data_IF_942518395630
#
_entry.id   IF_942518395630
#
_cell.length_a   1.000
_cell.length_b   1.000
_cell.length_c   1.000
_cell.angle_alpha   90.00
_cell.angle_beta   90.00
_cell.angle_gamma   90.00
#
_symmetry.space_group_name_H-M   'P 1'
#
loop_
_entity.id
_entity.type
_entity.pdbx_description
1 polymer ?
#
# COMPACT_ATOMS: atom_id res chain seq x y z
N UNK A 1 19.51 -6.53 -9.40
CA UNK A 1 19.22 -7.06 -8.09
C UNK A 1 19.13 -8.16 -7.30
N UNK A 2 17.91 -7.49 -6.99
CA UNK A 2 17.13 -9.06 -5.77
C UNK A 2 17.72 -10.04 -6.23
N UNK A 3 16.79 -10.51 -7.67
CA UNK A 3 17.38 -11.66 -7.95
C UNK A 3 18.58 -12.69 -8.29
N UNK A 4 19.50 -12.21 -8.79
CA UNK A 4 21.09 -12.26 -8.34
C UNK A 4 21.25 -12.64 -6.82
N UNK A 5 20.51 -11.48 -6.10
CA UNK A 5 20.74 -11.93 -4.55
C UNK A 5 19.52 -13.29 -3.78
N UNK A 6 18.59 -13.07 -4.81
CA UNK A 6 18.03 -14.97 -4.36
C UNK A 6 18.94 -15.90 -4.67
N UNK A 7 19.30 -15.59 -5.99
CA UNK A 7 19.77 -17.04 -6.49
C UNK A 7 21.45 -17.45 -5.63
N UNK A 8 21.81 -16.10 -5.26
CA UNK A 8 23.45 -16.57 -4.53
C UNK A 8 23.13 -17.00 -3.35
N UNK A 9 21.92 -16.46 -2.39
CA UNK A 9 21.94 -16.61 -0.90
C UNK A 9 21.78 -18.34 -0.26
N UNK A 10 22.04 -18.48 0.56
CA UNK A 10 22.12 -19.84 0.81
C UNK A 10 20.95 -20.07 2.21
N UNK A 11 20.35 -19.06 2.53
CA UNK A 11 19.47 -19.16 4.02
C UNK A 11 18.19 -19.54 3.54
N UNK A 12 17.34 -20.07 4.66
CA UNK A 12 16.30 -20.75 3.97
C UNK A 12 14.74 -19.24 3.84
N UNK A 13 15.24 -18.57 4.40
CA UNK A 13 14.41 -17.16 4.35
C UNK A 13 15.05 -15.74 3.85
N UNK A 14 14.57 -15.24 2.96
CA UNK A 14 15.27 -14.10 2.83
C UNK A 14 14.58 -12.76 3.27
N UNK A 15 15.01 -11.45 3.99
CA UNK A 15 14.34 -10.63 4.22
C UNK A 15 15.19 -9.23 3.51
N UNK A 16 13.64 -8.98 2.61
CA UNK A 16 14.37 -8.14 2.12
C UNK A 16 14.13 -6.19 2.61
N UNK A 17 15.38 -5.30 2.57
CA UNK A 17 14.69 -4.22 3.43
C UNK A 17 15.60 -2.94 2.50
N UNK A 18 14.65 -1.86 2.63
CA UNK A 18 15.16 -0.89 1.05
C UNK A 18 16.53 -0.23 2.12
N UNK A 19 17.13 0.68 1.30
CA UNK A 19 18.49 1.32 1.39
C UNK A 19 18.05 2.37 2.73
N UNK A 20 17.08 2.94 2.94
CA UNK A 20 16.86 3.84 3.59
C UNK A 20 15.91 3.79 4.86
N UNK A 21 16.35 2.20 5.22
CA UNK A 21 15.20 1.41 6.36
C UNK A 21 15.80 1.05 7.23
N UNK A 22 15.69 1.52 8.54
CA UNK A 22 16.69 0.68 9.84
C UNK A 22 15.46 0.13 10.11
N UNK A 23 15.92 -0.94 10.76
CA UNK A 23 14.74 -2.11 10.97
C UNK A 23 15.65 -2.57 12.69
N UNK A 24 14.23 -2.66 13.49
CA UNK A 24 14.85 -2.77 14.83
C UNK A 24 15.48 -3.72 15.31
N UNK A 25 16.25 -4.14 16.17
CA UNK A 25 17.09 -5.38 16.30
C UNK A 25 16.85 -6.82 16.78
N UNK A 26 15.43 -6.85 16.59
CA UNK A 26 14.68 -7.83 16.83
C UNK A 26 13.46 -8.46 15.78
N UNK A 27 13.55 -7.87 14.57
CA UNK A 27 12.70 -7.65 13.19
C UNK A 27 12.70 -9.02 12.65
N UNK A 28 13.93 -9.61 12.69
CA UNK A 28 14.54 -10.53 11.95
C UNK A 28 14.19 -11.71 12.56
N UNK A 29 14.05 -11.91 14.21
CA UNK A 29 13.52 -13.03 14.81
C UNK A 29 11.81 -12.75 15.19
N UNK A 30 11.44 -11.78 14.90
CA UNK A 30 9.92 -11.53 14.85
C UNK A 30 9.27 -12.32 13.46
N UNK A 31 9.91 -11.84 12.65
CA UNK A 31 9.47 -12.16 11.15
C UNK A 31 9.61 -13.70 10.84
N UNK A 32 11.46 -13.89 11.64
CA UNK A 32 11.30 -15.89 11.31
C UNK A 32 10.65 -16.71 12.18
N UNK A 33 9.97 -15.75 13.17
CA UNK A 33 9.09 -16.66 14.04
C UNK A 33 7.89 -16.78 13.53
N UNK A 34 6.79 -16.03 12.70
CA UNK A 34 6.27 -16.12 11.66
C UNK A 34 5.93 -17.40 10.53
N UNK A 35 7.16 -16.81 10.50
CA UNK A 35 7.41 -17.84 9.00
C UNK A 35 8.05 -19.54 8.91
N UNK A 36 7.95 -19.78 10.59
CA UNK A 36 8.22 -21.12 10.94
C UNK A 36 6.70 -22.00 10.64
N UNK A 37 5.77 -21.48 10.16
CA UNK A 37 4.78 -22.08 9.33
C UNK A 37 4.77 -22.45 8.24
N UNK A 38 4.74 -23.34 7.79
CA UNK A 38 4.86 -23.35 6.07
C UNK A 38 4.33 -23.11 4.97
N UNK A 39 2.93 -23.22 5.68
CA UNK A 39 2.41 -22.47 5.02
C UNK A 39 2.08 -20.67 4.37
N UNK A 40 3.24 -20.05 5.37
CA UNK A 40 3.67 -18.90 5.20
C UNK A 40 4.39 -18.97 4.24
N UNK A 41 3.88 -17.92 3.17
CA UNK A 41 5.43 -17.74 1.88
C UNK A 41 6.21 -16.49 2.10
N UNK A 42 5.17 -15.45 3.04
CA UNK A 42 6.08 -13.62 3.01
C UNK A 42 4.86 -13.72 4.47
N UNK A 43 6.24 -12.46 5.19
CA UNK A 43 5.91 -11.62 6.43
C UNK A 43 6.41 -10.05 6.31
N UNK A 44 5.62 -9.32 6.28
CA UNK A 44 6.08 -7.95 6.55
C UNK A 44 5.75 -7.90 8.16
N UNK A 45 7.01 -6.17 8.21
CA UNK A 45 6.71 -5.84 9.86
C UNK A 45 5.93 -4.47 9.82
N UNK A 46 5.91 -3.79 10.69
CA UNK A 46 5.27 -2.50 10.63
C UNK A 46 6.08 -1.47 9.86
N UNK A 47 5.46 -0.90 9.28
CA UNK A 47 5.92 0.52 8.96
C UNK A 47 5.97 1.67 9.54
N UNK A 48 6.89 2.62 9.80
CA UNK A 48 6.71 4.05 10.21
C UNK A 48 7.78 4.70 9.60
N UNK A 49 7.67 5.98 9.54
CA UNK A 49 8.34 7.19 9.00
C UNK A 49 9.37 7.50 10.09
N UNK A 50 10.69 7.63 9.42
CA UNK A 50 11.91 7.58 10.29
C UNK A 50 12.04 9.42 10.87
N UNK A 51 11.39 9.68 9.50
CA UNK A 51 12.13 11.57 9.93
C UNK A 51 10.04 12.02 9.99
N UNK A 52 9.83 11.44 10.86
CA UNK A 52 8.44 12.03 10.58
C UNK A 52 8.22 13.27 11.23
N UNK A 53 8.90 13.61 12.01
CA UNK A 53 8.92 14.97 12.87
C UNK A 53 9.45 16.43 11.98
N UNK A 54 10.38 15.77 11.20
CA UNK A 54 11.18 17.50 10.44
C UNK A 54 9.42 18.12 9.86
N UNK A 55 8.61 17.94 9.27
CA UNK A 55 7.76 18.44 8.28
C UNK A 55 6.45 18.26 8.59
N UNK A 56 5.57 19.03 8.69
CA UNK A 56 4.07 18.92 8.33
C UNK A 56 3.78 17.70 7.19
N UNK A 57 4.52 17.50 6.43
CA UNK A 57 4.48 16.78 5.05
C UNK A 57 4.42 15.32 5.19
N UNK A 58 6.25 15.20 6.05
CA UNK A 58 6.66 13.98 6.39
C UNK A 58 5.58 13.47 7.94
N UNK A 59 5.31 14.52 8.86
CA UNK A 59 3.97 13.76 9.82
C UNK A 59 2.61 13.15 8.73
N UNK A 60 2.51 14.22 7.89
CA UNK A 60 0.69 13.93 7.03
C UNK A 60 1.49 12.28 6.52
N UNK A 61 2.43 12.11 5.64
CA UNK A 61 2.76 10.60 5.12
C UNK A 61 2.79 9.45 6.40
N UNK A 62 3.73 9.95 7.49
CA UNK A 62 3.51 8.79 8.26
C UNK A 62 2.50 8.11 8.84
N UNK A 63 1.25 9.45 9.41
CA UNK A 63 -0.27 8.83 9.50
C UNK A 63 -0.95 8.05 7.94
N UNK A 64 -0.27 8.63 6.65
CA UNK A 64 -0.84 7.50 5.71
C UNK A 64 -0.53 6.25 5.30
N UNK A 65 1.10 6.22 5.58
CA UNK A 65 1.41 4.80 6.28
C UNK A 65 1.07 3.72 7.14
N UNK A 66 0.53 4.57 8.23
CA UNK A 66 0.07 3.86 9.19
C UNK A 66 -1.09 3.20 8.67
N UNK A 67 -2.24 3.91 8.08
CA UNK A 67 -3.25 3.26 7.84
C UNK A 67 -3.25 2.13 6.19
N UNK A 68 -2.62 2.42 5.32
CA UNK A 68 -1.91 1.60 4.13
C UNK A 68 -1.13 0.53 4.22
N UNK A 69 0.25 0.67 5.04
CA UNK A 69 0.94 -0.03 5.05
C UNK A 69 0.72 -0.69 6.52
N UNK A 70 0.05 -0.24 7.58
CA UNK A 70 -0.47 -1.05 8.88
C UNK A 70 -1.61 -1.42 9.18
N UNK A 71 -2.64 -0.84 9.01
CA UNK A 71 -4.05 -1.11 9.63
C UNK A 71 -4.57 -2.08 8.48
N UNK A 72 -4.56 -1.51 7.00
CA UNK A 72 -5.10 -2.70 6.29
C UNK A 72 -4.15 -3.90 5.76
N UNK A 73 -2.80 -3.47 6.23
CA UNK A 73 -2.44 -5.22 6.10
C UNK A 73 -2.73 -6.14 7.33
N UNK A 74 -2.68 -5.19 8.30
CA UNK A 74 -3.31 -5.93 9.22
C UNK A 74 -4.64 -6.69 9.30
N UNK A 75 -5.63 -5.46 8.68
CA UNK A 75 -7.15 -6.53 8.53
C UNK A 75 -6.76 -7.64 7.78
N UNK A 76 -5.97 -7.43 6.67
CA UNK A 76 -5.93 -8.47 5.31
C UNK A 76 -5.31 -9.37 5.73
N UNK A 77 -4.09 -9.29 6.97
CA UNK A 77 -3.55 -10.16 7.25
C UNK A 77 -4.35 -11.77 8.23
N UNK A 78 -5.34 -11.13 8.69
CA UNK A 78 -6.39 -11.77 9.55
C UNK A 78 -7.21 -12.94 8.79
N UNK A 79 -6.75 -12.59 7.44
CA UNK A 79 -7.86 -13.78 6.59
C UNK A 79 -6.32 -14.26 5.56
N UNK A 80 -5.45 -14.18 6.05
CA UNK A 80 -3.72 -15.08 5.66
C UNK A 80 -3.42 -14.34 4.38
N UNK A 81 -4.22 -12.83 3.77
CA UNK A 81 -3.82 -13.03 2.07
C UNK A 81 -3.27 -10.74 2.78
N UNK A 82 -2.43 -9.90 2.85
CA UNK A 82 -1.45 -9.11 3.10
C UNK A 82 -1.35 -8.89 1.58
N UNK A 83 -2.05 -7.72 1.07
CA UNK A 83 -1.95 -7.64 -0.86
C UNK A 83 -0.79 -7.09 -1.16
N UNK A 84 -0.18 -6.96 -0.36
CA UNK A 84 1.13 -5.92 -0.51
C UNK A 84 2.21 -6.21 0.71
N UNK A 85 3.12 -6.94 0.63
CA UNK A 85 4.54 -6.87 1.67
C UNK A 85 5.07 -6.10 1.35
N UNK A 86 5.08 -4.61 1.59
CA UNK A 86 5.83 -3.59 1.91
C UNK A 86 7.31 -3.78 1.55
N UNK A 87 7.67 -3.42 0.50
CA UNK A 87 9.69 -3.50 0.31
C UNK A 87 10.22 -3.04 1.35
N UNK A 88 10.20 -2.02 2.34
CA UNK A 88 11.03 -1.65 3.26
C UNK A 88 11.50 -2.72 4.40
N UNK A 89 10.42 -3.67 4.91
CA UNK A 89 10.53 -4.72 5.71
C UNK A 89 9.84 -5.51 5.43
N UNK A 90 9.99 -6.50 4.40
CA UNK A 90 9.34 -8.08 3.99
C UNK A 90 10.38 -9.61 4.20
N UNK A 91 9.89 -10.36 4.87
CA UNK A 91 10.27 -11.66 4.54
C UNK A 91 9.93 -12.66 3.80
N UNK A 92 10.80 -13.64 2.76
CA UNK A 92 9.87 -14.27 2.10
C UNK A 92 10.88 -15.88 2.16
N UNK A 93 9.98 -16.82 2.17
CA UNK A 93 10.44 -18.21 2.16
C UNK A 93 11.47 -18.39 0.50
N UNK A 94 12.56 -18.70 1.22
CA UNK A 94 13.36 -18.72 -0.18
C UNK A 94 13.30 -19.92 -1.38
N UNK A 95 12.62 -20.87 -0.73
CA UNK A 95 12.28 -22.40 -1.69
C UNK A 95 11.07 -21.76 -2.74
N UNK A 96 10.01 -20.75 -1.91
CA UNK A 96 8.99 -20.16 -2.84
C UNK A 96 9.58 -19.47 -3.94
N UNK A 97 10.24 -18.73 -3.64
CA UNK A 97 10.85 -16.74 -3.82
C UNK A 97 11.23 -18.04 -5.52
N UNK A 98 12.47 -18.94 -5.20
CA UNK A 98 13.35 -19.55 -6.84
C UNK A 98 12.37 -20.49 -7.09
N UNK A 99 10.89 -21.58 -6.58
CA UNK A 99 10.18 -21.89 -7.66
C UNK A 99 9.26 -20.90 -8.51
N UNK A 100 9.72 -19.05 -7.96
CA UNK A 100 8.30 -18.24 -8.96
C UNK A 100 9.08 -17.00 -8.99
N UNK A 101 10.57 -17.42 -9.24
CA UNK A 101 12.16 -16.76 -10.21
C UNK A 101 11.61 -16.24 -11.41
N UNK A 102 11.22 -17.12 -12.40
CA UNK A 102 10.85 -17.01 -13.73
C UNK A 102 9.35 -16.39 -13.97
N UNK A 103 8.69 -16.43 -13.48
CA UNK A 103 7.28 -15.29 -13.24
C UNK A 103 7.91 -13.95 -12.68
N UNK A 104 8.95 -14.04 -11.74
CA UNK A 104 9.00 -12.69 -11.28
C UNK A 104 9.87 -11.71 -12.23
N UNK A 105 10.91 -12.30 -12.62
CA UNK A 105 11.85 -12.25 -13.88
C UNK A 105 11.14 -11.54 -15.27
N UNK A 106 10.05 -12.22 -15.44
CA UNK A 106 9.78 -12.08 -16.55
C UNK A 106 8.22 -11.63 -16.71
N UNK A 107 8.07 -10.36 -15.15
CA UNK A 107 6.60 -9.59 -14.84
C UNK A 107 6.47 -8.40 -16.64
N UNK A 108 5.67 -8.58 -17.49
CA UNK A 108 4.84 -8.35 -18.37
C UNK A 108 3.80 -7.66 -17.86
N UNK A 109 3.67 -6.12 -18.52
CA UNK A 109 2.05 -5.54 -18.14
C UNK A 109 2.32 -4.87 -19.88
N UNK A 110 1.08 -5.25 -20.27
CA UNK A 110 0.82 -4.81 -21.90
C UNK A 110 2.05 -4.93 -22.76
N UNK A 111 2.54 -6.46 -22.63
CA UNK A 111 3.62 -6.46 -23.34
C UNK A 111 4.99 -5.78 -22.84
N UNK A 112 5.26 -4.84 -22.37
CA UNK A 112 6.18 -4.38 -21.60
C UNK A 112 7.03 -4.92 -20.50
N UNK A 113 7.57 -5.00 -20.02
CA UNK A 113 8.90 -5.50 -18.51
C UNK A 113 8.53 -4.40 -17.54
N UNK A 114 8.32 -4.64 -16.71
CA UNK A 114 7.65 -3.83 -15.58
C UNK A 114 9.27 -3.59 -14.60
N UNK A 115 9.11 -2.09 -14.01
CA UNK A 115 9.80 -2.33 -13.33
C UNK A 115 9.77 -1.33 -12.23
N UNK A 116 8.59 -1.41 -11.67
CA UNK A 116 8.25 -1.00 -10.54
C UNK A 116 7.45 -1.67 -9.57
N UNK A 117 7.04 -1.69 -8.38
CA UNK A 117 5.96 -2.38 -8.01
C UNK A 117 6.18 -3.65 -7.82
N UNK A 118 7.49 -3.64 -7.50
CA UNK A 118 8.13 -5.11 -7.26
C UNK A 118 7.43 -5.99 -5.80
N UNK A 119 7.43 -6.12 -4.65
CA UNK A 119 7.16 -6.04 -3.48
C UNK A 119 5.64 -6.72 -3.70
N UNK A 120 4.77 -5.98 -4.29
CA UNK A 120 3.24 -6.09 -4.41
C UNK A 120 3.32 -7.28 -5.29
N UNK A 121 3.93 -7.23 -6.86
CA UNK A 121 4.24 -8.47 -7.66
C UNK A 121 4.60 -9.51 -6.93
N UNK A 122 5.55 -9.58 -6.21
CA UNK A 122 6.23 -11.20 -5.54
C UNK A 122 4.78 -11.21 -4.59
N UNK A 123 4.10 -10.23 -3.67
CA UNK A 123 3.41 -10.93 -2.72
C UNK A 123 1.97 -11.12 -3.68
N UNK A 124 1.51 -10.88 -4.60
CA UNK A 124 0.34 -11.47 -5.42
C UNK A 124 0.79 -13.26 -6.11
N UNK A 125 2.29 -12.92 -6.55
CA UNK A 125 2.66 -14.50 -6.84
C UNK A 125 2.99 -15.57 -5.61
N UNK A 126 2.86 -15.21 -4.45
CA UNK A 126 3.30 -15.93 -3.78
C UNK A 126 1.67 -16.28 -3.05
N UNK A 127 0.44 -15.31 -2.94
CA UNK A 127 -0.52 -15.95 -3.07
C UNK A 127 -0.60 -16.84 -3.84
N UNK A 128 -0.71 -16.98 -5.35
CA UNK A 128 -1.46 -17.51 -6.82
C UNK A 128 -0.49 -18.73 -6.41
N UNK A 129 0.41 -18.77 -5.30
CA UNK A 129 1.17 -20.11 -5.29
C UNK A 129 0.55 -20.87 -4.25
N UNK A 130 -0.67 -20.22 -3.36
CA UNK A 130 -1.13 -20.64 -2.42
C UNK A 130 -0.67 -20.68 -0.73
N UNK A 131 0.27 -19.69 -0.87
CA UNK A 131 0.74 -18.96 0.03
C UNK A 131 0.18 -18.33 0.83
N UNK A 132 0.40 -18.52 2.12
CA UNK A 132 -0.27 -17.15 2.85
C UNK A 132 0.91 -16.31 3.09
N UNK A 133 0.41 -14.78 3.42
CA UNK A 133 1.31 -13.36 3.32
C UNK A 133 0.75 -12.71 4.14
N UNK A 134 1.54 -12.57 5.30
CA UNK A 134 1.17 -12.48 6.88
C UNK A 134 1.65 -11.00 7.11
N UNK A 135 1.08 -10.45 8.23
CA UNK A 135 1.46 -8.89 9.07
C UNK A 135 1.62 -8.96 10.49
N UNK A 136 3.23 -8.70 10.42
CA UNK A 136 4.05 -8.75 12.21
C UNK A 136 3.61 -7.40 13.09
N UNK A 137 2.95 -7.04 13.14
CA UNK A 137 2.75 -5.78 14.10
C UNK A 137 4.32 -4.77 14.94
N UNK A 138 4.84 -6.27 15.61
CA UNK A 138 5.70 -6.18 16.05
C UNK A 138 7.34 -5.87 15.74
N UNK A 139 7.48 -6.15 14.32
CA UNK A 139 8.90 -6.03 13.75
C UNK A 139 8.72 -4.86 12.97
N UNK A 140 9.43 -3.81 13.77
CA UNK A 140 8.95 -2.31 13.33
C UNK A 140 10.32 -2.17 12.12
N UNK A 141 9.92 -1.31 11.49
CA UNK A 141 10.96 -0.71 10.25
C UNK A 141 10.76 0.49 10.26
N UNK A 142 11.37 1.11 10.25
CA UNK A 142 11.99 2.53 10.41
C UNK A 142 12.73 3.32 8.70
N UNK A 143 11.42 3.61 7.73
CA UNK A 143 11.46 4.07 6.42
C UNK A 143 12.02 5.67 6.17
N UNK A 144 12.93 6.65 5.35
CA UNK A 144 13.26 7.43 5.47
C UNK A 144 11.42 8.15 4.12
N UNK A 145 10.49 8.68 4.43
CA UNK A 145 9.64 9.07 3.67
C UNK A 145 10.07 10.57 3.08
N UNK A 146 9.15 10.93 2.10
CA UNK A 146 9.60 12.39 1.04
C UNK A 146 9.14 13.85 1.98
N UNK A 147 10.04 14.61 1.88
CA UNK A 147 10.09 16.02 2.93
C UNK A 147 9.59 17.07 2.03
N UNK A 148 9.36 16.88 0.81
CA UNK A 148 8.68 17.85 0.10
C UNK A 148 7.87 17.39 -0.68
N UNK A 149 6.95 18.10 -1.14
CA UNK A 149 5.62 17.62 -2.49
C UNK A 149 6.03 17.10 -3.41
N UNK A 150 7.20 17.87 -4.26
CA UNK A 150 7.48 17.27 -5.35
C UNK A 150 8.17 15.80 -5.44
N UNK A 151 8.64 15.47 -4.35
CA UNK A 151 9.34 13.82 -4.19
C UNK A 151 8.01 13.12 -3.70
N UNK A 152 7.45 13.37 -3.18
CA UNK A 152 6.06 12.75 -2.43
C UNK A 152 4.93 12.73 -3.99
N UNK A 153 4.90 13.66 -4.29
CA UNK A 153 3.94 13.14 -5.76
C UNK A 153 4.70 12.30 -6.92
N UNK A 154 5.89 12.30 -7.22
CA UNK A 154 6.45 11.78 -7.67
C UNK A 154 6.26 9.95 -7.26
N UNK A 155 6.84 9.98 -5.95
CA UNK A 155 6.19 8.91 -4.94
C UNK A 155 4.47 7.95 -5.20
N UNK A 156 4.22 9.24 -5.29
CA UNK A 156 2.34 8.92 -5.30
C UNK A 156 2.06 8.23 -6.85
N UNK A 157 2.45 9.00 -7.66
CA UNK A 157 2.94 8.79 -9.36
C UNK A 157 2.78 7.06 -9.64
N UNK A 158 4.52 6.84 -8.75
CA UNK A 158 4.88 4.78 -9.20
C UNK A 158 3.52 4.40 -8.38
N UNK A 159 2.74 4.47 -7.24
CA UNK A 159 2.33 3.70 -6.59
C UNK A 159 1.03 3.96 -7.05
N UNK A 160 0.26 4.46 -7.75
CA UNK A 160 -1.09 4.28 -8.28
C UNK A 160 -0.57 3.66 -9.05
N UNK A 161 0.31 3.52 -10.60
CA UNK A 161 0.53 2.84 -11.56
C UNK A 161 1.02 1.27 -11.16
N UNK A 162 1.76 1.05 -10.09
CA UNK A 162 1.53 -0.17 -9.63
C UNK A 162 0.35 -0.93 -9.12
N UNK A 163 -0.07 -0.04 -7.92
CA UNK A 163 -1.58 -0.31 -7.50
C UNK A 163 -2.97 -0.51 -8.95
N UNK A 164 -2.55 0.21 -9.94
CA UNK A 164 -3.70 -0.36 -11.07
C UNK A 164 -3.22 -1.80 -11.26
N UNK A 165 -2.35 -1.67 -11.71
CA UNK A 165 -1.67 -2.80 -12.52
C UNK A 165 -1.63 -3.88 -12.03
N UNK A 166 -1.50 -4.21 -10.69
CA UNK A 166 -1.16 -5.19 -9.87
C UNK A 166 -3.03 -5.63 -9.03
N UNK A 167 -3.56 -4.36 -8.99
CA UNK A 167 -5.17 -4.96 -8.92
C UNK A 167 -5.68 -5.59 -9.97
N UNK A 168 -5.22 -4.99 -11.15
CA UNK A 168 -5.70 -6.15 -12.54
C UNK A 168 -4.90 -7.21 -12.43
N UNK A 169 -3.48 -7.81 -11.90
CA UNK A 169 -3.02 -9.10 -12.10
C UNK A 169 -3.60 -9.84 -11.20
N UNK A 170 -3.88 -8.94 -10.11
CA UNK A 170 -4.47 -9.71 -8.54
C UNK A 170 -5.91 -10.76 -9.22
N UNK A 171 -6.61 -9.89 -9.75
CA UNK A 171 -7.90 -10.19 -10.16
C UNK A 171 -8.50 -11.87 -10.34
N UNK A 172 -7.40 -12.92 -10.75
CA UNK A 172 -7.93 -14.02 -10.89
C UNK A 172 -7.53 -14.53 -9.77
N UNK A 173 -6.83 -14.60 -8.79
CA UNK A 173 -6.59 -14.35 -7.65
C UNK A 173 -7.26 -14.19 -6.47
N UNK A 174 -7.95 -13.40 -5.92
CA UNK A 174 -9.56 -12.74 -5.57
C UNK A 174 -10.36 -13.82 -5.19
N UNK A 175 -11.04 -14.44 -5.95
CA UNK A 175 -11.78 -15.45 -6.04
C UNK A 175 -11.74 -16.52 -5.44
N UNK A 176 -10.13 -17.13 -5.23
CA UNK A 176 -9.29 -18.09 -4.05
C UNK A 176 -9.12 -17.27 -2.90
N UNK A 177 -9.52 -16.13 -2.39
CA UNK A 177 -9.01 -15.94 -1.15
C UNK A 177 -10.46 -15.52 -0.65
N UNK A 178 -10.45 -14.73 0.92
CA UNK A 178 -11.18 -14.89 1.84
C UNK A 178 -12.72 -13.49 0.85
N UNK A 179 -13.64 -13.62 1.32
CA UNK A 179 -14.70 -12.76 0.91
C UNK A 179 -14.10 -10.78 1.14
N UNK A 180 -13.97 -11.21 2.32
CA UNK A 180 -13.12 -9.44 2.81
C UNK A 180 -12.36 -8.76 1.36
N UNK A 181 -10.99 -9.73 1.08
CA UNK A 181 -10.26 -9.02 0.81
C UNK A 181 -10.82 -9.23 -0.79
N UNK A 182 -11.68 -9.53 -1.35
CA UNK A 182 -12.51 -9.16 -2.45
C UNK A 182 -13.20 -7.72 -2.51
N UNK A 183 -14.30 -7.78 -1.59
CA UNK A 183 -14.52 -6.15 -0.29
C UNK A 183 -13.57 -5.04 -0.64
N UNK A 184 -12.69 -5.64 0.12
CA UNK A 184 -11.47 -4.44 0.27
C UNK A 184 -10.83 -4.05 -0.83
N UNK A 185 -10.41 -4.46 -1.98
CA UNK A 185 -9.87 -4.36 -3.35
C UNK A 185 -10.91 -3.65 -3.99
N UNK A 186 -12.53 -3.67 -3.57
CA UNK A 186 -13.17 -3.20 -5.03
C UNK A 186 -13.58 -1.72 -4.10
N UNK A 187 -13.45 -2.02 -2.82
CA UNK A 187 -13.63 -0.57 -1.60
C UNK A 187 -12.83 0.45 -2.03
N UNK A 188 -11.27 0.02 -2.29
CA UNK A 188 -10.22 1.00 -2.27
C UNK A 188 -10.57 1.28 -3.78
N UNK A 189 -10.94 0.83 -4.82
CA UNK A 189 -11.05 1.40 -6.15
C UNK A 189 -11.88 2.37 -6.42
N UNK A 190 -13.32 1.89 -5.76
CA UNK A 190 -14.71 2.43 -6.25
C UNK A 190 -14.73 3.74 -5.25
N UNK A 191 -13.81 3.75 -3.79
CA UNK A 191 -14.17 4.64 -3.63
C UNK A 191 -13.53 6.04 -4.04
N UNK A 192 -12.02 5.58 -4.28
CA UNK A 192 -11.81 6.53 -5.20
C UNK A 192 -12.79 7.13 -6.16
N UNK A 193 -12.99 6.32 -7.15
CA UNK A 193 -14.36 7.13 -8.29
C UNK A 193 -15.14 7.78 -7.93
N UNK A 194 -15.84 7.56 -6.57
CA UNK A 194 -16.94 8.33 -5.92
C UNK A 194 -16.58 9.24 -5.52
N UNK A 195 -15.48 9.56 -4.98
CA UNK A 195 -15.09 10.63 -4.54
C UNK A 195 -14.87 11.43 -5.83
N UNK A 196 -13.65 11.16 -6.98
CA UNK A 196 -13.76 11.80 -7.66
C UNK A 196 -14.75 12.22 -9.08
N UNK A 197 -15.53 11.54 -8.93
CA UNK A 197 -17.42 11.79 -9.28
C UNK A 197 -18.09 12.71 -8.70
N UNK A 198 -17.57 12.64 -7.24
CA UNK A 198 -18.81 13.67 -5.89
C UNK A 198 -17.92 15.09 -6.05
N UNK A 199 -16.44 15.12 -6.50
CA UNK A 199 -15.62 16.41 -6.87
C UNK A 199 -16.49 17.14 -8.30
N UNK A 200 -16.60 16.27 -9.23
CA UNK A 200 -16.67 16.81 -10.61
C UNK A 200 -17.85 17.21 -10.52
N UNK A 201 -18.97 16.55 -9.96
CA UNK A 201 -20.34 16.62 -10.02
C UNK A 201 -20.79 18.25 -9.11
N UNK A 202 -19.80 17.82 -8.32
CA UNK A 202 -20.03 19.67 -7.33
C UNK A 202 -19.45 20.57 -7.82
N UNK A 203 -18.10 20.56 -8.64
CA UNK A 203 -17.45 21.09 -10.12
C UNK A 203 -18.84 21.86 -11.10
N UNK A 204 -19.15 20.36 -11.10
CA UNK A 204 -20.39 21.14 -12.35
C UNK A 204 -21.57 21.67 -12.19
N UNK A 205 -22.11 21.56 -10.95
CA UNK A 205 -23.06 22.22 -10.28
C UNK A 205 -22.89 23.69 -10.10
N UNK A 206 -21.63 24.21 -9.46
CA UNK A 206 -21.51 25.23 -9.42
C UNK A 206 -20.82 26.21 -10.56
N UNK A 207 -21.06 25.57 -11.91
CA UNK A 207 -20.68 26.01 -13.16
C UNK A 207 -21.79 26.56 -13.88
N UNK A 208 -22.85 25.71 -13.68
CA UNK A 208 -24.16 25.32 -14.09
C UNK A 208 -24.99 26.80 -13.65
N UNK A 209 -24.96 26.67 -12.30
CA UNK A 209 -26.08 27.37 -11.32
C UNK A 209 -25.32 28.88 -10.60
N UNK A 210 -23.88 29.06 -10.63
CA UNK A 210 -23.24 29.65 -9.42
C UNK A 210 -23.51 29.84 -8.06
N UNK A 211 -24.54 28.08 -7.42
CA UNK A 211 -24.83 27.81 -6.29
C UNK A 211 -23.43 27.29 -5.41
N UNK A 212 -22.94 26.81 -4.70
CA UNK A 212 -22.32 26.28 -4.26
C UNK A 212 -22.32 24.85 -3.59
N UNK A 213 -21.87 24.13 -4.08
CA UNK A 213 -22.24 22.72 -3.65
C UNK A 213 -22.38 22.01 -2.83
N UNK A 214 -23.05 22.89 -1.38
CA UNK A 214 -23.22 22.27 -0.08
C UNK A 214 -23.07 20.86 0.34
N UNK A 215 -23.99 20.03 0.05
CA UNK A 215 -24.16 18.67 -0.09
C UNK A 215 -22.72 17.50 -0.34
N UNK A 216 -22.35 18.17 -1.42
CA UNK A 216 -21.32 17.37 -2.04
C UNK A 216 -20.15 17.87 -0.40
N UNK A 217 -19.71 19.06 -0.07
CA UNK A 217 -19.03 19.79 0.47
C UNK A 217 -19.11 18.88 2.20
N UNK A 218 -20.59 18.98 2.48
CA UNK A 218 -20.70 18.40 3.90
C UNK A 218 -20.66 16.76 3.50
N UNK A 219 -20.84 15.94 2.54
CA UNK A 219 -20.65 14.47 2.61
C UNK A 219 -18.95 14.10 2.67
N UNK A 220 -18.28 15.10 1.60
CA UNK A 220 -17.14 14.89 2.04
C UNK A 220 -16.39 15.10 3.23
N UNK A 221 -16.61 16.18 4.06
CA UNK A 221 -16.18 16.29 5.33
C UNK A 221 -16.75 15.69 6.09
N UNK A 222 -17.92 15.18 6.14
CA UNK A 222 -19.04 14.10 7.55
C UNK A 222 -18.25 12.56 6.80
N UNK A 223 -17.72 11.98 5.79
CA UNK A 223 -16.66 11.05 5.72
C UNK A 223 -15.51 10.84 5.90
N UNK A 224 -14.83 11.95 6.04
CA UNK A 224 -13.37 12.37 6.39
C UNK A 224 -13.35 12.63 7.90
N UNK A 225 -14.13 13.35 8.57
CA UNK A 225 -14.54 13.27 9.75
C UNK A 225 -14.57 11.77 10.44
N UNK A 226 -15.01 11.00 9.81
CA UNK A 226 -15.72 9.68 10.34
C UNK A 226 -14.25 8.58 10.43
N UNK A 227 -13.78 8.96 9.37
CA UNK A 227 -12.46 8.20 8.73
C UNK A 227 -11.49 8.78 9.78
N UNK A 228 -11.48 10.00 9.76
CA UNK A 228 -10.20 10.88 10.74
C UNK A 228 -10.51 9.95 12.64
N UNK A 229 -12.10 9.95 12.77
CA UNK A 229 -11.84 9.76 14.28
C UNK A 229 -12.05 8.35 14.30
N UNK A 230 -12.37 7.28 13.08
CA UNK A 230 -12.00 5.77 13.59
C UNK A 230 -10.00 5.64 13.67
N UNK A 231 -9.73 6.69 12.22
CA UNK A 231 -8.29 6.03 12.65
C UNK A 231 -7.51 6.73 14.10
N UNK A 232 -7.87 8.06 14.66
CA UNK A 232 -7.53 8.29 15.90
C UNK A 232 -8.13 7.30 17.28
N UNK A 233 -9.19 6.65 17.38
CA UNK A 233 -9.64 5.61 18.33
C UNK A 233 -8.62 4.53 17.90
N UNK A 234 -8.44 3.93 16.77
CA UNK A 234 -7.74 2.47 16.12
C UNK A 234 -6.08 2.94 16.56
N UNK A 235 -5.90 4.03 16.75
CA UNK A 235 -4.53 4.34 16.21
C UNK A 235 -4.34 4.86 18.27
N UNK A 236 -5.49 5.07 18.84
CA UNK A 236 -5.21 5.82 20.06
C UNK A 236 -4.24 7.07 20.19
N UNK A 237 -4.38 7.99 19.12
CA UNK A 237 -3.25 8.94 19.05
C UNK A 237 -4.68 10.00 18.26
N UNK A 238 -4.54 11.08 18.66
CA UNK A 238 -5.53 12.29 18.15
C UNK A 238 -5.14 12.85 17.00
N UNK A 239 -3.26 12.44 17.00
CA UNK A 239 -2.61 13.07 15.32
C UNK A 239 -3.58 12.70 14.48
N UNK A 240 -4.19 12.17 14.27
CA UNK A 240 -4.69 11.17 12.90
C UNK A 240 -5.84 12.21 12.75
N UNK A 241 -6.40 13.38 13.94
CA UNK A 241 -7.37 13.68 13.11
C UNK A 241 -6.92 14.87 12.20
N UNK A 242 -5.28 15.01 12.49
CA UNK A 242 -5.27 15.75 11.38
C UNK A 242 -4.69 15.27 9.77
N UNK A 243 -4.94 14.37 9.91
CA UNK A 243 -5.01 13.66 8.50
C UNK A 243 -6.37 14.24 7.40
N UNK A 244 -7.14 14.82 8.27
CA UNK A 244 -8.29 15.39 7.48
C UNK A 244 -7.52 16.61 5.99
N UNK A 245 -6.23 17.13 6.90
CA UNK A 245 -5.56 17.34 5.57
C UNK A 245 -5.39 17.06 4.00
N UNK A 246 -4.81 15.49 4.85
CA UNK A 246 -4.56 14.33 3.02
C UNK A 246 -5.87 14.17 2.51
N UNK A 247 -7.49 14.67 2.81
CA UNK A 247 -8.27 14.91 1.68
C UNK A 247 -8.30 15.76 1.11
N UNK A 248 -7.66 16.97 1.62
CA UNK A 248 -7.70 18.22 0.39
C UNK A 248 -6.20 17.98 -0.22
N UNK A 249 -5.29 17.15 0.01
CA UNK A 249 -4.19 16.73 -1.25
C UNK A 249 -4.85 15.96 -1.96
N UNK A 250 -5.45 14.91 -1.51
CA UNK A 250 -6.59 13.90 -2.39
C UNK A 250 -6.87 14.42 -3.61
N UNK A 251 -7.79 15.68 -3.02
CA UNK A 251 -8.80 15.69 -3.42
C UNK A 251 -8.06 16.91 -5.01
N UNK A 252 -7.20 17.75 -4.57
CA UNK A 252 -5.97 18.60 -5.57
C UNK A 252 -5.28 17.97 -6.24
N UNK A 253 -4.39 17.08 -5.65
CA UNK A 253 -3.59 16.92 -5.92
C UNK A 253 -3.13 15.30 -6.57
N UNK A 254 -3.76 14.44 -5.72
CA UNK A 254 -3.60 12.92 -5.92
C UNK A 254 -4.62 12.16 -6.98
N UNK A 255 -6.07 12.81 -6.91
CA UNK A 255 -6.49 12.21 -7.59
C UNK A 255 -6.37 12.61 -9.46
N UNK A 256 -5.94 13.81 -9.43
CA UNK A 256 -5.68 14.06 -10.80
C UNK A 256 -4.13 13.40 -11.32
N UNK A 257 -3.49 13.45 -10.33
CA UNK A 257 -2.09 12.60 -10.58
C UNK A 257 -2.94 11.13 -10.75
N UNK A 258 -3.28 10.10 -10.23
CA UNK A 258 -4.16 8.96 -10.07
C UNK A 258 -5.05 8.83 -11.49
N UNK A 259 -5.67 9.68 -11.92
CA UNK A 259 -5.71 9.72 -13.57
C UNK A 259 -4.71 10.31 -14.31
N UNK A 260 -3.70 10.57 -14.62
CA UNK A 260 -2.93 10.52 -15.07
C UNK A 260 -2.27 9.51 -15.15
N UNK A 261 -1.80 8.65 -14.09
CA UNK A 261 -0.99 7.79 -13.90
C UNK A 261 -1.96 5.97 -14.37
N UNK A 262 -3.53 6.57 -14.40
CA UNK A 262 -3.81 5.41 -15.14
C UNK A 262 -4.11 5.61 -16.47
N UNK A 263 -3.98 6.82 -17.01
CA UNK A 263 -4.01 7.22 -18.72
C UNK A 263 -2.46 7.07 -19.74
N UNK A 264 -1.52 6.81 -18.38
CA UNK A 264 -0.13 6.50 -18.83
C UNK A 264 0.80 5.35 -18.42
N UNK A 265 -0.57 4.08 -17.76
CA UNK A 265 -0.41 2.90 -17.59
C UNK A 265 0.17 2.27 -18.93
N UNK A 266 1.82 2.08 -18.97
CA UNK A 266 2.53 1.29 -20.00
C UNK A 266 3.33 -0.12 -19.46
#
# INVERSE_FOLDING_TARGET
AQIAAITQSSGDLILNVDSDTTIAPDVVSKLAHKMRDPAVGAAMGQMKASNQADTWLTRLIDMEYWLACNEERAAQARFGAVMCCCGPCAMYRRSAMLSLLDQYETQLYRGKPSDFGEDRHLTILMLSAGFRTEYVPSAIAATVVPDTMGVYLRQQLRWARSTFRDTLLALPVLPGLDRYLTLDAIGQNVGLLLLALSVLTGIGQFALTATVPWWTILVIGSMTLVRCSVAAYRARELRFLGFALHTLLNIFLLIPLKAYALCTLS
#
